data_IF_858545551502
#
_entry.id   IF_858545551502
#
_cell.length_a   1.000
_cell.length_b   1.000
_cell.length_c   1.000
_cell.angle_alpha   90.00
_cell.angle_beta   90.00
_cell.angle_gamma   90.00
#
_symmetry.space_group_name_H-M   'P 1'
#
loop_
_entity.id
_entity.type
_entity.pdbx_description
1 polymer ?
#
# COMPACT_ATOMS: atom_id res chain seq x y z
N UNK A 1 -9.28 3.03 -12.93
CA UNK A 1 -8.30 2.65 -11.69
C UNK A 1 -7.77 3.57 -11.16
N UNK A 2 -7.66 5.07 -12.12
CA UNK A 2 -6.95 6.31 -11.43
C UNK A 2 -7.77 7.04 -10.57
N UNK A 3 -9.08 7.33 -10.67
CA UNK A 3 -9.72 7.96 -9.49
C UNK A 3 -9.68 7.26 -8.41
N UNK A 4 -10.09 5.98 -7.88
CA UNK A 4 -10.20 4.70 -7.11
C UNK A 4 -8.49 5.20 -6.32
N UNK A 5 -7.35 5.08 -7.14
CA UNK A 5 -6.18 5.29 -6.85
C UNK A 5 -5.88 6.40 -5.99
N UNK A 6 -6.10 7.54 -6.86
CA UNK A 6 -6.37 8.91 -6.53
C UNK A 6 -6.55 9.27 -4.88
N UNK A 7 -8.15 8.52 -4.75
CA UNK A 7 -8.48 9.11 -3.80
C UNK A 7 -7.85 8.37 -2.31
N UNK A 8 -7.95 6.46 -2.57
CA UNK A 8 -7.42 5.84 -1.61
C UNK A 8 -5.86 6.18 -1.08
N UNK A 9 -4.90 6.85 -2.11
CA UNK A 9 -3.55 7.18 -2.11
C UNK A 9 -3.64 8.33 -1.22
N UNK A 10 -4.01 9.56 -0.64
CA UNK A 10 -3.76 10.05 0.36
C UNK A 10 -4.54 10.11 1.43
N UNK A 11 -5.16 9.01 1.50
CA UNK A 11 -5.60 8.38 2.87
C UNK A 11 -4.70 7.07 3.39
N UNK A 12 -3.71 6.38 2.06
CA UNK A 12 -2.63 5.68 2.77
C UNK A 12 -1.54 6.53 3.27
N UNK A 13 -0.98 7.80 2.21
CA UNK A 13 0.00 8.41 2.68
C UNK A 13 0.10 8.82 4.24
N UNK A 14 -1.30 9.49 4.34
CA UNK A 14 -2.04 10.04 5.48
C UNK A 14 -1.46 9.50 7.00
N UNK A 15 -1.92 8.14 6.35
CA UNK A 15 -1.96 7.28 7.85
C UNK A 15 -0.25 7.33 7.84
N UNK A 16 0.34 6.63 7.17
CA UNK A 16 1.68 6.40 7.29
C UNK A 16 2.51 7.68 8.17
N UNK A 17 1.99 8.85 7.47
CA UNK A 17 3.13 10.24 8.16
C UNK A 17 2.61 10.09 9.67
N UNK A 18 1.33 9.72 9.49
CA UNK A 18 1.16 10.01 10.99
C UNK A 18 1.76 9.25 11.88
N UNK A 19 2.09 7.98 11.63
CA UNK A 19 3.20 6.90 11.96
C UNK A 19 4.41 7.16 11.92
N UNK A 20 5.42 8.30 11.25
CA UNK A 20 6.65 8.81 11.35
C UNK A 20 6.81 10.05 12.20
N UNK A 21 5.21 10.61 12.35
CA UNK A 21 4.78 11.52 13.79
C UNK A 21 5.21 10.91 15.02
N UNK A 22 4.44 9.87 14.64
CA UNK A 22 4.81 9.32 16.14
C UNK A 22 6.25 8.53 16.59
N UNK A 23 6.48 8.26 15.54
CA UNK A 23 8.32 7.74 15.62
C UNK A 23 9.22 9.42 15.82
N UNK A 24 8.95 10.31 15.50
CA UNK A 24 9.43 11.83 15.64
C UNK A 24 9.26 11.85 16.93
N UNK A 25 8.07 11.96 17.46
CA UNK A 25 8.06 12.24 19.16
C UNK A 25 8.48 10.77 19.75
N UNK A 26 8.34 10.04 19.70
CA UNK A 26 9.12 8.86 20.36
C UNK A 26 10.60 8.92 20.42
N UNK A 27 11.14 9.12 19.34
CA UNK A 27 12.49 9.48 19.37
C UNK A 27 13.24 11.34 20.08
N UNK A 28 12.17 11.72 20.42
CA UNK A 28 12.25 12.87 20.69
C UNK A 28 12.37 12.92 22.38
N UNK A 29 11.12 12.03 23.18
CA UNK A 29 10.45 11.99 24.13
C UNK A 29 10.87 10.52 24.75
N UNK A 30 11.16 9.40 24.11
CA UNK A 30 11.14 7.82 24.57
C UNK A 30 12.87 7.73 25.09
N UNK A 31 12.83 6.91 25.85
CA UNK A 31 13.99 6.19 26.65
C UNK A 31 14.94 5.88 25.53
N UNK A 32 15.95 5.61 25.92
CA UNK A 32 17.21 4.81 24.75
C UNK A 32 16.96 3.83 24.30
N UNK A 33 15.92 2.55 24.39
CA UNK A 33 15.40 1.89 24.03
C UNK A 33 14.42 1.94 22.84
N UNK A 34 13.38 2.61 23.03
CA UNK A 34 11.95 3.53 22.65
C UNK A 34 13.03 4.25 21.11
N UNK A 35 13.81 4.91 21.66
CA UNK A 35 14.54 5.33 20.40
C UNK A 35 14.83 4.61 19.27
N UNK A 36 15.45 3.69 19.68
CA UNK A 36 16.06 2.48 18.35
C UNK A 36 15.06 1.72 17.86
N UNK A 37 13.72 2.02 18.43
CA UNK A 37 12.46 1.12 17.92
C UNK A 37 12.21 1.84 17.26
N UNK A 38 11.76 3.21 17.37
CA UNK A 38 10.80 4.34 16.94
C UNK A 38 12.00 4.57 15.65
N UNK A 39 12.78 4.38 15.52
CA UNK A 39 14.04 4.76 14.23
C UNK A 39 13.82 3.21 13.30
N UNK A 40 13.94 2.31 13.87
CA UNK A 40 13.42 0.81 13.12
C UNK A 40 12.00 1.16 12.03
N UNK A 41 11.42 1.44 12.98
CA UNK A 41 9.55 1.11 12.42
C UNK A 41 9.81 2.84 11.67
N UNK A 42 10.34 3.60 12.01
CA UNK A 42 9.91 4.95 10.79
C UNK A 42 11.14 4.18 9.24
N UNK A 43 12.13 3.46 9.42
CA UNK A 43 12.26 3.20 7.97
C UNK A 43 11.49 1.86 7.66
N UNK A 44 11.14 1.09 8.79
CA UNK A 44 10.09 0.24 8.16
C UNK A 44 8.99 1.09 7.45
N UNK A 45 8.11 1.57 7.64
CA UNK A 45 7.51 2.35 7.74
C UNK A 45 7.58 2.79 5.90
N UNK A 46 8.40 3.47 5.39
CA UNK A 46 8.50 4.13 4.31
C UNK A 46 9.41 3.33 2.93
N UNK A 47 9.83 2.22 3.82
CA UNK A 47 10.18 0.79 2.79
C UNK A 47 9.04 0.28 2.81
N UNK A 48 7.83 0.26 3.28
CA UNK A 48 6.45 -0.40 3.50
C UNK A 48 5.78 0.93 2.37
N UNK A 49 6.09 1.85 2.58
CA UNK A 49 4.71 2.94 1.54
C UNK A 49 5.40 2.77 -0.04
N UNK A 50 6.85 2.51 -0.15
CA UNK A 50 7.65 2.87 -1.29
C UNK A 50 7.14 1.11 -2.21
N UNK A 51 7.55 0.24 -1.22
CA UNK A 51 6.25 -1.27 -1.61
C UNK A 51 5.62 -1.20 -2.09
N UNK A 52 4.61 -0.51 -1.39
CA UNK A 52 2.79 -0.86 -1.62
C UNK A 52 2.76 -0.26 -3.03
N UNK A 53 3.23 0.82 -3.41
CA UNK A 53 3.45 1.68 -4.91
C UNK A 53 3.64 0.68 -5.88
N UNK A 54 4.92 -0.01 -5.57
CA UNK A 54 5.83 -0.86 -6.44
C UNK A 54 4.47 -2.25 -6.81
N UNK A 55 3.95 -2.60 -5.56
CA UNK A 55 3.57 -3.90 -5.17
C UNK A 55 1.59 -3.71 -6.03
N UNK A 56 0.83 -2.79 -5.92
CA UNK A 56 -0.20 -2.33 -6.38
C UNK A 56 -0.15 -2.15 -7.76
N UNK A 57 1.03 -1.24 -7.99
CA UNK A 57 1.32 -1.14 -9.77
C UNK A 57 1.58 -2.72 -10.59
N UNK A 58 2.33 -3.28 -9.91
CA UNK A 58 2.80 -4.64 -10.37
C UNK A 58 1.23 -6.00 -10.43
N UNK A 59 1.06 -6.10 -9.29
CA UNK A 59 -0.62 -6.89 -8.86
C UNK A 59 -1.37 -6.58 -10.08
N UNK A 60 -1.65 -5.09 -10.21
CA UNK A 60 -3.13 -4.86 -10.53
C UNK A 60 -2.74 -5.13 -12.31
N UNK A 61 -1.46 -4.71 -12.74
CA UNK A 61 -0.83 -5.73 -14.13
C UNK A 61 -0.92 -7.27 -14.71
N UNK A 62 -0.78 -7.50 -13.64
CA UNK A 62 -0.95 -8.99 -13.40
C UNK A 62 -2.57 -9.75 -13.48
N UNK A 63 -2.92 -9.59 -12.29
CA UNK A 63 -4.31 -9.70 -11.97
C UNK A 63 -5.53 -9.25 -12.90
N UNK A 64 -5.47 -7.79 -13.50
CA UNK A 64 -6.52 -7.84 -14.88
C UNK A 64 -6.43 -8.64 -15.92
N UNK A 65 -5.05 -9.03 -16.39
CA UNK A 65 -5.17 -9.70 -17.57
C UNK A 65 -6.08 -11.56 -17.36
N UNK A 66 -5.31 -11.32 -15.74
CA UNK A 66 -6.08 -13.15 -15.57
C UNK A 66 -7.60 -12.74 -15.27
N UNK A 67 -7.74 -11.69 -14.67
CA UNK A 67 -9.19 -11.87 -14.48
C UNK A 67 -10.24 -11.73 -15.59
N UNK A 68 -9.30 -10.76 -16.86
CA UNK A 68 -10.05 -10.88 -18.36
C UNK A 68 -10.45 -12.71 -18.46
N UNK A 69 -9.61 -13.10 -18.65
CA UNK A 69 -9.51 -14.69 -19.46
C UNK A 69 -9.89 -15.70 -18.32
N UNK A 70 -9.91 -15.51 -16.79
CA UNK A 70 -10.84 -16.24 -16.40
C UNK A 70 -12.28 -16.36 -15.77
N UNK A 71 -12.40 -14.93 -15.80
CA UNK A 71 -13.53 -13.85 -15.95
C UNK A 71 -14.43 -14.19 -16.96
N UNK A 72 -14.22 -13.90 -18.02
CA UNK A 72 -15.02 -14.36 -18.82
C UNK A 72 -15.66 -15.77 -19.57
N UNK A 73 -14.72 -17.07 -18.90
CA UNK A 73 -15.29 -18.53 -18.58
C UNK A 73 -16.48 -18.21 -17.70
N UNK A 74 -16.40 -17.80 -16.56
CA UNK A 74 -16.75 -17.60 -14.95
C UNK A 74 -17.97 -16.92 -14.94
N UNK A 75 -18.52 -15.82 -15.78
CA UNK A 75 -19.41 -14.99 -16.57
C UNK A 75 -19.85 -15.31 -17.45
N UNK A 76 -19.68 -15.80 -18.68
CA UNK A 76 -20.08 -16.04 -20.15
C UNK A 76 -20.39 -17.51 -20.39
N UNK A 77 -21.49 -18.08 -19.37
CA UNK A 77 -22.48 -18.51 -20.28
C UNK A 77 -23.58 -18.02 -21.54
N UNK A 78 -22.60 -17.11 -22.08
CA UNK A 78 -23.64 -15.98 -22.94
C UNK A 78 -22.75 -15.95 -24.05
N UNK A 79 -22.84 -17.07 -25.21
CA UNK A 79 -23.60 -17.06 -26.55
C UNK A 79 -22.15 -15.95 -27.09
N UNK A 80 -21.03 -16.79 -28.00
CA UNK A 80 -20.20 -15.77 -28.93
C UNK A 80 -21.69 -16.41 -30.10
N UNK A 81 -22.02 -15.51 -30.88
CA UNK A 81 -21.49 -15.09 -32.63
C UNK A 81 -20.93 -15.12 -32.80
#
# INVERSE_FOLDING_TARGET
MEEGFLRAWSSIRDGNISTLITCALLIWFGSSFVQGFAATLAIGVLLSMFSAITITRVMLRFVVPWFQEYGSVLFLGSKKE
#
